data_IF_921176452295
#
_entry.id   IF_921176452295
#
_cell.length_a   1.000
_cell.length_b   1.000
_cell.length_c   1.000
_cell.angle_alpha   90.00
_cell.angle_beta   90.00
_cell.angle_gamma   90.00
#
_symmetry.space_group_name_H-M   'P 1'
#
loop_
_entity.id
_entity.type
_entity.pdbx_description
1 polymer ?
#
# COMPACT_ATOMS: atom_id res chain seq x y z
N UNK A 1 -44.88 1.95 -25.01
CA UNK A 1 -44.06 2.65 -25.12
C UNK A 1 -43.65 2.97 -23.83
N UNK A 2 -44.53 2.55 -22.50
CA UNK A 2 -44.40 2.99 -21.05
C UNK A 2 -42.78 2.14 -20.79
N UNK A 3 -43.06 1.01 -20.98
CA UNK A 3 -42.37 0.29 -20.62
C UNK A 3 -40.71 0.36 -21.34
N UNK A 4 -40.71 0.78 -22.59
CA UNK A 4 -38.98 0.81 -23.14
C UNK A 4 -38.59 2.51 -22.57
N UNK A 5 -39.43 3.37 -22.03
CA UNK A 5 -39.02 4.45 -20.97
C UNK A 5 -38.31 4.17 -20.09
N UNK A 6 -39.21 3.48 -18.95
CA UNK A 6 -38.58 2.34 -17.94
C UNK A 6 -37.47 2.14 -18.00
N UNK A 7 -36.79 1.33 -19.02
CA UNK A 7 -36.01 0.41 -19.13
C UNK A 7 -34.98 1.38 -19.72
N UNK A 8 -34.78 2.28 -20.66
CA UNK A 8 -34.18 3.46 -20.74
C UNK A 8 -33.72 4.30 -19.63
N UNK A 9 -34.76 4.58 -18.64
CA UNK A 9 -34.44 5.56 -17.74
C UNK A 9 -33.70 4.81 -16.50
N UNK A 10 -33.78 3.63 -16.51
CA UNK A 10 -32.94 2.52 -15.79
C UNK A 10 -31.59 2.55 -16.25
N UNK A 11 -31.62 2.33 -17.24
CA UNK A 11 -29.98 2.40 -18.12
C UNK A 11 -29.21 3.87 -17.68
N UNK A 12 -29.87 4.59 -17.87
CA UNK A 12 -29.36 6.10 -17.82
C UNK A 12 -29.14 6.22 -15.98
N UNK A 13 -29.84 6.02 -15.26
CA UNK A 13 -29.48 5.63 -14.06
C UNK A 13 -28.52 5.04 -13.42
N UNK A 14 -28.09 3.79 -13.42
CA UNK A 14 -27.43 2.74 -13.59
C UNK A 14 -25.86 3.01 -14.21
N UNK A 15 -26.37 4.23 -15.60
CA UNK A 15 -24.78 4.63 -16.00
C UNK A 15 -24.41 5.60 -15.39
N UNK A 16 -25.06 6.51 -14.41
CA UNK A 16 -24.99 8.18 -13.74
C UNK A 16 -24.12 7.27 -12.64
N UNK A 17 -24.73 6.34 -12.20
CA UNK A 17 -24.10 5.42 -10.73
C UNK A 17 -22.91 5.14 -11.06
N UNK A 18 -22.48 4.06 -12.54
CA UNK A 18 -21.46 3.54 -12.20
C UNK A 18 -20.17 4.52 -12.64
N UNK A 19 -20.64 5.65 -13.32
CA UNK A 19 -19.55 7.07 -13.56
C UNK A 19 -19.66 7.87 -12.16
N UNK A 20 -20.42 7.80 -11.35
CA UNK A 20 -19.86 7.70 -9.77
C UNK A 20 -18.94 7.58 -9.04
N UNK A 21 -19.35 6.26 -8.92
CA UNK A 21 -18.99 5.33 -8.26
C UNK A 21 -17.51 4.81 -8.94
N UNK A 22 -16.95 4.87 -10.32
CA UNK A 22 -15.75 5.02 -11.10
C UNK A 22 -14.82 6.28 -10.85
N UNK A 23 -15.71 7.34 -10.72
CA UNK A 23 -14.73 8.53 -10.10
C UNK A 23 -14.13 8.57 -8.49
N UNK A 24 -15.14 8.00 -7.63
CA UNK A 24 -14.78 7.99 -6.51
C UNK A 24 -13.62 6.62 -6.21
N UNK A 25 -14.18 5.59 -7.08
CA UNK A 25 -13.24 4.65 -6.94
C UNK A 25 -11.37 5.01 -7.26
N UNK A 26 -11.32 5.22 -8.32
CA UNK A 26 -10.58 5.77 -9.39
C UNK A 26 -9.64 6.73 -8.71
N UNK A 27 -9.85 8.18 -7.68
CA UNK A 27 -9.35 8.53 -7.36
C UNK A 27 -8.60 8.49 -5.76
N UNK A 28 -7.92 7.38 -5.41
CA UNK A 28 -7.63 6.68 -4.20
C UNK A 28 -6.09 7.02 -4.87
N UNK A 29 -5.89 8.38 -3.53
CA UNK A 29 -4.21 8.85 -3.96
C UNK A 29 -3.03 7.92 -3.53
N UNK A 30 -3.43 7.01 -2.85
CA UNK A 30 -2.77 5.70 -2.38
C UNK A 30 -3.10 4.18 -2.79
N UNK A 31 -2.06 3.18 -2.99
CA UNK A 31 -2.49 1.81 -3.74
C UNK A 31 -1.61 0.96 -2.89
N UNK A 32 -2.47 0.34 -1.81
CA UNK A 32 -2.14 -0.50 -1.13
C UNK A 32 -1.18 -1.39 -1.58
N UNK A 33 0.06 -1.50 -0.16
CA UNK A 33 1.45 -2.20 -0.89
C UNK A 33 2.20 -3.88 -0.25
N UNK A 34 1.90 -4.76 -0.55
CA UNK A 34 2.46 -5.68 0.34
C UNK A 34 1.21 -6.19 0.63
N UNK A 35 1.49 -7.24 1.80
CA UNK A 35 1.04 -7.94 2.69
C UNK A 35 -0.19 -6.91 3.94
N UNK A 36 -1.14 -7.08 4.48
CA UNK A 36 -1.57 -5.77 5.48
C UNK A 36 -0.90 -5.85 6.79
N UNK A 37 0.10 -6.93 6.70
CA UNK A 37 0.91 -7.31 8.16
C UNK A 37 1.95 -7.80 8.12
N UNK A 38 3.45 -7.27 8.30
CA UNK A 38 4.42 -7.44 8.24
C UNK A 38 5.44 -7.40 9.30
N UNK A 39 5.84 -8.46 9.88
CA UNK A 39 6.51 -8.27 10.92
C UNK A 39 8.05 -7.76 11.12
N UNK A 40 8.82 -6.86 11.98
CA UNK A 40 9.40 -5.88 11.96
C UNK A 40 10.94 -6.88 12.44
N UNK A 41 10.69 -8.18 13.18
CA UNK A 41 11.95 -8.71 13.38
C UNK A 41 12.31 -9.44 12.61
N UNK A 42 11.95 -9.53 11.27
CA UNK A 42 12.61 -10.32 10.06
C UNK A 42 12.14 -9.81 9.24
N UNK A 43 14.14 -9.59 8.29
CA UNK A 43 13.94 -8.70 7.09
C UNK A 43 13.32 -9.83 5.89
N UNK A 44 12.12 -9.09 4.93
CA UNK A 44 11.19 -9.33 4.32
C UNK A 44 11.06 -8.35 3.12
N UNK A 45 11.02 -8.62 1.93
CA UNK A 45 10.68 -8.19 0.79
C UNK A 45 9.13 -7.88 0.60
N UNK A 46 8.42 -6.56 0.56
CA UNK A 46 7.28 -6.15 0.53
C UNK A 46 6.51 -6.21 -0.95
N UNK A 47 7.56 -5.43 -1.80
CA UNK A 47 7.20 -5.12 -3.00
C UNK A 47 8.37 -6.01 -3.77
N UNK A 48 7.84 -5.85 -5.18
CA UNK A 48 9.35 -5.86 -5.94
C UNK A 48 10.10 -4.82 -6.70
N UNK A 49 11.03 -4.69 -7.14
CA UNK A 49 11.37 -3.98 -8.12
C UNK A 49 10.81 -3.38 -8.98
N UNK A 50 10.23 -4.11 -9.70
CA UNK A 50 9.09 -3.33 -10.61
C UNK A 50 8.32 -2.82 -10.57
N UNK A 51 7.59 -3.01 -9.26
CA UNK A 51 6.10 -2.14 -8.32
C UNK A 51 7.13 -1.05 -8.13
N UNK A 52 7.84 -1.06 -7.43
CA UNK A 52 8.84 0.08 -6.46
C UNK A 52 9.09 1.20 -7.91
N UNK A 53 9.52 1.00 -8.91
CA UNK A 53 9.57 1.44 -9.85
C UNK A 53 8.47 2.52 -10.58
N UNK A 54 7.33 2.04 -10.24
CA UNK A 54 6.30 2.55 -10.71
C UNK A 54 6.05 3.61 -9.99
N UNK A 55 5.70 3.11 -8.51
CA UNK A 55 5.20 4.18 -7.35
C UNK A 55 6.17 5.11 -6.72
N UNK A 56 7.83 4.95 -7.14
CA UNK A 56 8.50 5.93 -6.01
C UNK A 56 9.88 6.51 -6.95
N UNK A 57 9.70 5.76 -8.12
CA UNK A 57 10.77 6.46 -9.12
C UNK A 57 10.44 7.87 -9.95
N UNK A 58 9.26 8.21 -9.69
CA UNK A 58 8.52 9.62 -10.55
C UNK A 58 9.32 10.76 -9.99
N UNK A 59 9.46 11.22 -11.16
CA UNK A 59 10.24 12.49 -10.97
C UNK A 59 9.83 13.68 -10.42
N UNK A 60 8.41 13.38 -10.13
CA UNK A 60 7.48 14.72 -9.55
C UNK A 60 7.40 14.55 -7.94
N UNK A 61 7.43 13.67 -7.86
CA UNK A 61 7.60 12.87 -6.25
C UNK A 61 6.71 11.47 -5.66
N UNK A 62 7.18 11.81 -4.53
CA UNK A 62 6.13 10.32 -3.68
C UNK A 62 5.81 10.05 -2.56
N UNK A 63 5.22 9.02 -2.03
CA UNK A 63 4.39 9.28 -0.65
C UNK A 63 4.52 7.72 -0.20
N UNK A 64 4.93 7.48 0.64
CA UNK A 64 4.74 5.96 1.16
C UNK A 64 3.98 6.48 2.60
N UNK A 65 3.07 5.85 2.74
CA UNK A 65 2.29 5.72 4.35
C UNK A 65 2.58 4.14 5.19
N UNK A 66 2.73 4.07 6.06
CA UNK A 66 2.13 2.76 6.89
C UNK A 66 1.98 2.95 8.63
N UNK A 67 1.24 2.22 8.95
CA UNK A 67 1.00 2.05 10.39
C UNK A 67 2.35 1.27 10.81
N UNK A 68 3.51 1.56 12.03
CA UNK A 68 4.29 0.77 13.00
C UNK A 68 4.17 0.94 14.10
N UNK A 69 3.69 -0.54 14.93
CA UNK A 69 4.34 -0.72 16.38
C UNK A 69 5.63 -0.90 16.77
N UNK A 70 6.52 -0.23 16.95
CA UNK A 70 8.27 -1.06 16.98
C UNK A 70 8.18 -1.35 18.35
N UNK A 71 8.36 -2.11 18.84
CA UNK A 71 8.90 -2.81 19.77
C UNK A 71 10.58 -3.14 19.83
N UNK A 72 11.65 -3.25 21.08
CA UNK A 72 12.73 -2.85 20.80
C UNK A 72 13.00 -5.26 21.06
N UNK A 73 13.73 -5.21 20.96
CA UNK A 73 13.99 -6.96 20.92
C UNK A 73 15.34 -6.77 22.45
N UNK A 74 15.15 -7.05 23.25
CA UNK A 74 15.49 -7.42 24.90
C UNK A 74 17.34 -8.59 24.33
N UNK A 75 17.12 -9.33 23.59
CA UNK A 75 18.15 -9.47 22.81
C UNK A 75 19.06 -9.09 22.39
N UNK A 76 19.05 -7.97 22.26
CA UNK A 76 20.23 -6.95 21.12
C UNK A 76 20.27 -5.66 21.95
N UNK A 77 19.96 -6.02 23.07
CA UNK A 77 20.50 -4.64 24.13
C UNK A 77 22.38 -4.88 24.69
N UNK A 78 22.67 -5.55 24.12
CA UNK A 78 24.11 -6.08 24.00
C UNK A 78 25.06 -5.23 23.14
N UNK A 79 24.60 -4.53 22.37
CA UNK A 79 25.56 -3.92 21.48
C UNK A 79 25.45 -2.59 21.34
N UNK A 80 25.35 -1.46 21.98
CA UNK A 80 25.84 -0.14 21.72
C UNK A 80 24.25 0.24 21.44
N UNK A 81 24.39 1.48 20.85
CA UNK A 81 23.81 2.45 20.66
C UNK A 81 23.53 2.32 18.65
N UNK A 82 23.02 1.64 18.01
CA UNK A 82 22.84 1.13 16.64
C UNK A 82 21.30 1.29 16.54
N UNK A 83 21.44 1.81 15.21
CA UNK A 83 20.40 2.08 14.20
C UNK A 83 19.84 0.80 13.59
N UNK A 84 18.26 0.43 14.03
CA UNK A 84 17.87 -0.47 13.31
C UNK A 84 17.32 -0.30 11.84
N UNK A 85 17.25 -0.96 10.90
CA UNK A 85 16.66 -0.47 9.31
C UNK A 85 15.05 -1.16 9.88
N UNK A 86 14.16 -0.48 10.13
CA UNK A 86 12.70 0.07 9.61
C UNK A 86 12.16 -0.43 8.38
N UNK A 87 12.36 0.38 7.33
CA UNK A 87 12.19 0.48 5.99
C UNK A 87 12.94 1.08 4.87
N UNK A 88 13.57 -0.11 4.05
CA UNK A 88 14.75 0.60 3.04
C UNK A 88 13.96 0.40 1.62
N UNK A 89 14.16 1.30 0.88
CA UNK A 89 13.30 1.56 -0.34
C UNK A 89 14.67 1.92 -0.98
N UNK A 90 14.70 0.61 -2.15
CA UNK A 90 15.87 0.42 -2.99
C UNK A 90 17.28 0.54 -2.16
N UNK A 91 18.38 0.62 -2.57
CA UNK A 91 19.41 0.34 -1.44
C UNK A 91 19.65 1.93 -0.87
N UNK A 92 19.37 3.05 -1.15
CA UNK A 92 19.37 4.48 -1.26
C UNK A 92 18.28 5.30 -0.20
N UNK A 93 17.61 4.95 0.20
CA UNK A 93 16.88 5.64 0.80
C UNK A 93 16.52 4.27 2.06
N UNK A 94 16.88 4.66 3.52
CA UNK A 94 16.54 3.66 4.81
C UNK A 94 16.31 4.64 5.98
N UNK A 95 14.93 4.04 6.51
CA UNK A 95 14.43 4.61 7.87
C UNK A 95 14.59 3.76 9.13
N UNK A 96 15.15 4.18 9.61
CA UNK A 96 16.24 3.62 10.87
C UNK A 96 15.92 4.43 12.26
N UNK A 97 15.21 3.11 13.24
CA UNK A 97 14.65 3.89 14.69
C UNK A 97 16.66 3.42 15.38
N UNK A 98 16.71 3.93 16.44
CA UNK A 98 17.35 3.81 17.46
C UNK A 98 17.51 2.80 18.37
N UNK A 99 18.17 1.69 18.60
CA UNK A 99 18.17 0.34 19.56
C UNK A 99 19.06 1.15 20.21
N UNK A 100 18.54 1.66 21.37
CA UNK A 100 19.79 1.63 22.58
C UNK A 100 19.49 0.59 23.80
N UNK A 101 20.29 0.51 24.39
CA UNK A 101 20.92 -0.93 25.31
C UNK A 101 20.31 -0.22 26.73
N UNK A 102 19.56 1.26 27.12
CA UNK A 102 19.09 1.43 28.13
C UNK A 102 18.62 0.38 28.74
N UNK A 103 19.20 -0.29 29.59
CA UNK A 103 18.60 -1.08 30.68
C UNK A 103 17.72 -0.74 31.87
N UNK A 104 16.68 -0.83 32.54
CA UNK A 104 15.77 -0.53 32.97
C UNK A 104 15.04 0.72 32.91
N UNK A 105 15.02 1.47 31.45
CA UNK A 105 13.87 2.04 31.00
C UNK A 105 12.97 2.01 30.26
N UNK A 106 12.07 1.87 30.38
CA UNK A 106 10.83 1.97 29.68
C UNK A 106 10.75 3.07 28.58
N UNK A 107 11.54 2.68 27.61
CA UNK A 107 11.55 3.71 26.37
C UNK A 107 10.34 4.01 26.10
N UNK A 108 9.91 5.07 26.24
CA UNK A 108 8.91 5.22 25.16
C UNK A 108 8.82 5.88 24.04
N UNK A 109 9.66 6.41 24.01
CA UNK A 109 10.21 7.17 23.07
C UNK A 109 11.94 6.80 22.32
N UNK A 110 12.09 6.47 20.65
CA UNK A 110 13.64 7.18 20.41
C UNK A 110 13.72 7.45 19.17
N UNK A 111 15.55 8.23 19.25
CA UNK A 111 15.74 8.74 18.06
C UNK A 111 15.14 8.09 16.39
N UNK A 112 15.00 8.58 16.06
CA UNK A 112 14.81 7.38 14.49
C UNK A 112 15.65 8.69 13.21
N UNK A 113 15.87 7.96 12.12
CA UNK A 113 16.55 8.91 11.18
C UNK A 113 16.03 8.77 9.58
N UNK A 114 15.73 9.45 8.66
CA UNK A 114 15.56 9.00 7.40
C UNK A 114 17.01 9.48 6.75
N UNK A 115 17.73 8.15 6.20
CA UNK A 115 18.91 8.14 5.59
C UNK A 115 18.66 8.12 4.44
N UNK A 116 19.37 9.29 3.39
CA UNK A 116 19.04 9.56 2.24
C UNK A 116 20.24 9.46 1.35
N UNK A 117 20.58 8.61 0.96
CA UNK A 117 21.97 8.56 -0.63
C UNK A 117 21.63 9.89 -1.63
N UNK A 118 22.62 10.46 -1.54
CA UNK A 118 22.42 11.77 -2.80
C UNK A 118 23.72 12.02 -3.59
N UNK A 119 23.73 12.98 -4.72
CA UNK A 119 24.58 12.95 -5.65
C UNK A 119 24.87 12.00 -6.85
N UNK A 120 25.80 12.06 -7.54
CA UNK A 120 26.35 11.25 -8.44
C UNK A 120 26.93 10.07 -7.88
N UNK A 121 27.03 8.34 -8.98
CA UNK A 121 27.21 7.40 -8.77
C UNK A 121 28.81 7.64 -8.12
N UNK A 122 29.65 8.58 -9.01
CA UNK A 122 31.03 8.28 -7.73
C UNK A 122 31.47 9.41 -6.83
N UNK A 123 30.53 10.22 -6.80
CA UNK A 123 30.55 11.28 -5.36
C UNK A 123 29.17 11.12 -4.47
N UNK A 124 28.95 10.12 -4.16
CA UNK A 124 27.01 9.64 -3.53
C UNK A 124 27.44 10.61 -2.00
N UNK A 125 26.84 10.99 -1.57
CA UNK A 125 26.73 11.76 -0.08
C UNK A 125 25.40 10.99 0.86
N UNK A 126 26.07 10.74 1.85
CA UNK A 126 24.60 10.32 2.97
C UNK A 126 24.30 11.59 3.55
N UNK A 127 22.78 11.82 3.13
CA UNK A 127 22.28 13.24 3.97
C UNK A 127 21.36 12.35 5.08
N UNK A 128 21.03 13.21 6.49
CA UNK A 128 20.39 12.24 7.46
C UNK A 128 18.92 13.61 7.77
N UNK A 129 18.19 12.88 7.58
CA UNK A 129 16.80 14.10 8.55
C UNK A 129 16.70 13.03 9.84
N UNK A 130 16.57 13.87 10.66
CA UNK A 130 16.82 13.34 12.26
C UNK A 130 15.49 13.34 12.81
N UNK A 131 14.66 12.71 13.71
CA UNK A 131 13.60 12.87 14.50
C UNK A 131 13.67 12.17 15.05
N UNK A 132 13.84 13.26 16.42
CA UNK A 132 14.57 13.52 17.67
C UNK A 132 13.81 12.08 19.11
N UNK A 133 12.02 12.49 18.53
CA UNK A 133 11.25 11.92 18.91
C UNK A 133 10.19 10.76 18.44
N UNK A 134 10.58 9.48 18.05
CA UNK A 134 9.69 8.46 17.72
C UNK A 134 9.37 7.72 18.41
N UNK A 135 7.93 7.34 18.55
CA UNK A 135 7.26 6.75 19.87
C UNK A 135 7.36 5.36 19.71
N UNK A 136 7.59 4.51 20.72
CA UNK A 136 7.91 2.99 20.90
C UNK A 136 6.67 2.59 21.06
N UNK A 137 6.32 0.80 20.95
CA UNK A 137 5.36 0.00 21.60
C UNK A 137 4.13 0.95 21.50
N UNK A 138 3.83 1.50 20.90
CA UNK A 138 2.48 1.98 19.95
C UNK A 138 2.23 2.63 18.52
N UNK A 139 1.13 2.17 18.60
CA UNK A 139 0.71 2.61 16.60
C UNK A 139 1.16 3.73 16.67
N UNK A 140 1.72 3.95 15.78
CA UNK A 140 1.80 5.36 14.95
C UNK A 140 2.10 5.51 13.54
N UNK A 141 1.12 6.37 12.34
CA UNK A 141 1.51 6.24 11.03
C UNK A 141 2.60 7.21 10.88
N UNK A 142 3.07 6.52 9.91
CA UNK A 142 4.28 7.62 9.52
C UNK A 142 4.03 7.43 8.53
N UNK A 143 4.19 9.31 7.34
CA UNK A 143 4.29 9.35 6.25
C UNK A 143 5.49 9.50 5.68
N UNK A 144 6.11 9.59 4.78
CA UNK A 144 7.21 9.96 4.08
C UNK A 144 7.38 10.20 2.69
N UNK A 145 6.86 11.60 2.73
CA UNK A 145 6.50 12.42 1.54
C UNK A 145 8.47 13.11 0.85
N UNK A 146 8.23 12.59 -0.16
CA UNK A 146 9.26 13.11 -1.35
C UNK A 146 8.76 13.97 -2.41
N UNK A 147 9.15 14.87 -2.28
CA UNK A 147 9.15 16.04 -3.26
C UNK A 147 10.46 16.55 -4.27
N UNK A 148 11.04 15.92 -5.17
CA UNK A 148 12.31 16.63 -5.69
C UNK A 148 13.35 16.33 -4.65
N UNK A 149 13.82 17.35 -4.07
CA UNK A 149 15.38 17.03 -3.08
C UNK A 149 14.60 17.02 -1.44
N UNK A 150 12.69 17.70 -1.47
CA UNK A 150 12.74 17.83 -0.34
C UNK A 150 12.31 16.20 0.36
N UNK A 151 12.26 15.73 1.91
CA UNK A 151 11.85 15.00 2.13
C UNK A 151 10.83 15.53 3.66
N UNK A 152 9.56 15.21 3.49
CA UNK A 152 9.15 15.48 4.84
C UNK A 152 8.71 14.23 5.26
N UNK A 153 8.83 13.75 6.60
CA UNK A 153 8.62 12.96 7.89
C UNK A 153 7.11 13.39 8.61
N UNK A 154 6.24 12.67 8.70
CA UNK A 154 4.89 13.10 9.55
C UNK A 154 4.53 11.64 10.03
N UNK A 155 4.32 12.30 11.19
CA UNK A 155 3.82 11.46 12.33
C UNK A 155 2.58 11.37 13.06
N UNK A 156 2.07 10.53 12.89
CA UNK A 156 0.04 10.58 13.02
C UNK A 156 -0.53 11.80 12.50
N UNK A 157 -0.20 12.11 11.25
CA UNK A 157 -0.59 13.05 10.33
C UNK A 157 -0.05 14.58 10.43
N UNK A 158 0.78 14.60 11.63
CA UNK A 158 1.88 16.23 12.07
C UNK A 158 3.07 15.87 11.60
N UNK A 159 3.26 16.80 10.65
CA UNK A 159 4.98 17.15 10.21
C UNK A 159 6.32 17.27 11.56
N UNK A 160 6.40 16.20 11.41
CA UNK A 160 7.67 15.64 12.21
C UNK A 160 9.12 16.22 12.26
N UNK A 161 9.33 15.81 10.66
CA UNK A 161 10.98 16.41 10.38
C UNK A 161 10.63 17.13 8.47
N UNK A 162 11.86 17.80 8.52
CA UNK A 162 11.76 18.40 7.01
C UNK A 162 13.21 18.75 6.41
N UNK A 163 13.30 18.12 5.44
CA UNK A 163 14.74 18.39 5.10
C UNK A 163 14.87 18.45 3.45
N UNK A 164 15.80 19.51 2.92
CA UNK A 164 15.65 19.53 1.61
C UNK A 164 17.46 19.20 1.28
N UNK A 165 17.64 18.16 0.26
CA UNK A 165 18.53 17.78 0.31
C UNK A 165 19.50 18.73 -0.50
N UNK A 166 20.99 18.61 -0.23
CA UNK A 166 22.26 19.12 -0.92
C UNK A 166 22.01 19.25 -2.54
N UNK A 167 22.03 17.52 -2.68
CA UNK A 167 22.29 17.26 -4.35
C UNK A 167 20.64 16.29 -4.53
N UNK A 168 20.67 15.63 -5.58
CA UNK A 168 19.38 14.72 -6.09
C UNK A 168 19.46 13.75 -5.67
N UNK A 169 18.76 12.99 -4.76
CA UNK A 169 18.28 11.65 -4.26
C UNK A 169 18.93 10.45 -5.16
N UNK A 170 19.39 9.65 -5.04
CA UNK A 170 19.71 8.77 -5.73
C UNK A 170 18.51 7.54 -5.42
N UNK A 171 18.29 7.04 -6.65
CA UNK A 171 17.63 5.52 -6.31
C UNK A 171 18.35 4.03 -7.65
N UNK A 172 18.17 3.08 -6.36
CA UNK A 172 18.56 1.84 -7.25
C UNK A 172 17.12 1.24 -7.82
N UNK A 173 16.98 0.77 -9.97
CA UNK A 173 15.85 0.66 -9.66
C UNK A 173 15.41 -0.76 -9.46
N UNK A 174 16.97 -1.64 -9.78
CA UNK A 174 17.04 -3.43 -9.18
C UNK A 174 16.75 -3.71 -7.54
N UNK A 175 16.96 -2.77 -6.76
CA UNK A 175 16.35 -3.23 -5.20
C UNK A 175 15.04 -3.10 -4.90
N UNK A 176 13.99 -4.04 -4.60
CA UNK A 176 13.08 -3.87 -3.77
C UNK A 176 12.70 -2.78 -2.66
N UNK A 177 11.32 -3.25 -2.50
CA UNK A 177 11.46 -2.06 -1.02
C UNK A 177 11.27 -3.79 -0.01
N UNK A 178 12.42 -3.20 1.07
CA UNK A 178 12.63 -4.40 2.50
C UNK A 178 12.31 -3.80 3.66
N UNK A 179 11.61 -4.56 4.35
CA UNK A 179 10.71 -3.95 5.79
C UNK A 179 11.66 -5.13 6.97
N UNK A 180 11.95 -4.70 7.88
CA UNK A 180 12.72 -5.15 9.34
C UNK A 180 13.76 -5.60 9.55
N UNK A 181 14.02 -5.69 10.50
CA UNK A 181 15.50 -5.98 11.03
C UNK A 181 15.54 -6.89 12.60
N UNK A 182 16.47 -7.48 12.50
CA UNK A 182 16.15 -8.77 13.55
C UNK A 182 16.65 -7.94 15.02
N UNK A 183 16.93 -7.35 15.01
CA UNK A 183 17.14 -6.17 16.51
C UNK A 183 15.62 -5.38 16.57
N UNK A 184 14.50 -5.45 15.99
CA UNK A 184 13.37 -4.95 16.39
C UNK A 184 12.18 -5.94 16.50
N UNK A 185 11.68 -5.59 17.11
CA UNK A 185 10.15 -6.17 17.02
C UNK A 185 8.49 -5.67 16.87
N UNK A 186 8.12 -5.99 16.62
CA UNK A 186 6.55 -5.35 16.33
C UNK A 186 6.38 -5.49 14.80
N UNK A 187 5.51 -4.97 14.05
CA UNK A 187 4.99 -5.48 13.13
C UNK A 187 4.48 -3.93 12.33
N UNK A 188 4.55 -3.80 11.02
CA UNK A 188 4.00 -2.88 10.33
C UNK A 188 2.35 -3.36 9.54
N UNK A 189 1.76 -2.50 9.25
CA UNK A 189 0.29 -2.63 9.06
C UNK A 189 0.29 -1.51 7.64
N UNK A 190 -0.95 -1.94 6.95
CA UNK A 190 -1.48 -0.52 5.93
C UNK A 190 -0.88 -0.25 5.38
N UNK A 191 0.17 -0.65 4.84
CA UNK A 191 1.83 -0.08 4.03
C UNK A 191 0.63 0.70 2.50
N UNK A 192 1.22 1.59 2.30
CA UNK A 192 0.26 2.26 0.69
C UNK A 192 1.60 3.15 0.31
N UNK A 193 0.76 3.41 -0.87
CA UNK A 193 2.31 4.75 -1.54
C UNK A 193 1.48 5.08 -3.10
N UNK A 194 2.07 6.11 -3.06
CA UNK A 194 1.37 7.48 -4.00
C UNK A 194 2.96 7.44 -4.92
N UNK A 195 2.68 7.39 -6.56
CA UNK A 195 3.15 8.52 -7.32
C UNK A 195 3.40 9.35 -7.29
N UNK A 196 2.75 10.50 -6.20
CA UNK A 196 2.89 11.56 -6.07
C UNK A 196 2.82 12.19 -4.64
N UNK A 197 3.70 13.32 -4.38
CA UNK A 197 3.67 13.62 -3.33
C UNK A 197 2.32 14.50 -2.40
N UNK A 198 1.74 14.18 -1.68
CA UNK A 198 0.62 13.97 -0.82
C UNK A 198 0.69 15.96 -0.07
N UNK A 199 -0.51 16.08 -0.30
CA UNK A 199 -0.47 17.09 1.05
C UNK A 199 -0.97 17.13 2.29
N UNK A 200 -0.49 18.03 3.48
CA UNK A 200 -0.29 17.33 4.80
C UNK A 200 -1.71 17.58 5.11
N UNK A 201 -2.92 17.98 4.02
CA UNK A 201 -4.25 17.78 5.24
C UNK A 201 -4.66 16.28 4.21
N UNK A 202 -4.30 15.63 3.15
CA UNK A 202 -4.52 14.85 2.50
C UNK A 202 -3.75 13.11 3.50
N UNK A 203 -2.72 13.61 3.84
CA UNK A 203 -1.98 12.80 4.60
C UNK A 203 -2.79 12.39 6.24
N UNK A 204 -3.08 13.70 6.26
CA UNK A 204 -4.02 13.62 8.24
C UNK A 204 -5.18 12.86 7.92
N UNK A 205 -6.14 13.15 6.82
CA UNK A 205 -7.36 12.88 6.20
C UNK A 205 -6.92 11.16 6.61
N UNK A 206 -6.73 10.64 5.71
CA UNK A 206 -5.76 9.36 5.17
C UNK A 206 -5.70 8.82 7.08
N UNK A 207 -4.67 9.36 7.12
CA UNK A 207 -4.30 8.81 9.16
C UNK A 207 -5.89 8.19 9.80
N UNK A 208 -6.39 9.64 9.85
CA UNK A 208 -7.88 9.46 10.67
C UNK A 208 -8.33 8.26 10.18
N UNK A 209 -9.02 8.30 8.40
CA UNK A 209 -9.87 7.29 8.20
C UNK A 209 -9.14 5.97 8.29
N UNK A 210 -7.69 5.27 8.66
CA UNK A 210 -6.77 4.86 8.55
C UNK A 210 -6.73 3.89 10.08
N UNK A 211 -7.19 4.42 11.37
CA UNK A 211 -7.21 4.34 12.56
C UNK A 211 -8.53 4.56 13.18
N UNK A 212 -8.83 3.56 14.36
CA UNK A 212 -9.65 3.47 15.00
C UNK A 212 -10.48 4.19 16.41
N UNK A 213 -10.90 4.36 17.04
CA UNK A 213 -11.31 5.10 18.41
C UNK A 213 -9.96 4.94 19.75
N UNK A 214 -9.02 3.40 19.50
CA UNK A 214 -8.46 3.24 20.50
C UNK A 214 -6.88 3.44 19.55
N UNK A 215 -6.99 4.16 18.47
CA UNK A 215 -5.29 4.44 17.81
C UNK A 215 -4.95 2.98 16.87
N UNK A 216 -5.48 2.09 17.19
CA UNK A 216 -5.15 0.66 16.28
C UNK A 216 -5.62 0.73 14.74
N UNK A 217 -4.29 0.48 13.65
CA UNK A 217 -4.72 0.63 12.61
C UNK A 217 -6.11 -0.31 11.93
N UNK A 218 -6.98 0.37 11.36
CA UNK A 218 -8.04 -0.84 10.67
C UNK A 218 -7.73 -1.05 9.21
N UNK A 219 -8.51 -1.40 8.52
CA UNK A 219 -8.72 -2.21 7.06
C UNK A 219 -10.16 -1.46 7.20
N UNK A 220 -10.18 -0.27 6.26
CA UNK A 220 -11.21 0.41 5.80
C UNK A 220 -11.82 -0.45 5.46
N UNK A 221 -13.62 -0.92 5.96
CA UNK A 221 -14.83 -1.87 5.35
C UNK A 221 -14.67 -1.29 4.17
N UNK A 222 -14.45 -1.75 2.72
CA UNK A 222 -14.80 -1.68 1.33
C UNK A 222 -16.15 -1.88 1.23
N UNK A 223 -16.88 -1.23 0.82
CA UNK A 223 -18.51 -1.36 0.34
C UNK A 223 -18.22 -2.41 -0.67
N UNK A 224 -17.37 -2.89 -0.89
CA UNK A 224 -17.42 -4.51 -2.08
C UNK A 224 -17.31 -5.39 -0.89
N UNK A 225 -16.81 -5.63 0.64
CA UNK A 225 -16.65 -6.41 1.64
C UNK A 225 -17.82 -6.26 1.93
N UNK A 226 -18.35 -5.23 2.58
CA UNK A 226 -19.50 -5.26 2.93
C UNK A 226 -20.73 -5.91 1.69
N UNK A 227 -20.69 -5.73 0.58
CA UNK A 227 -21.55 -6.52 -0.36
C UNK A 227 -21.80 -7.87 -0.37
N UNK A 228 -20.14 -7.91 -0.56
CA UNK A 228 -20.14 -9.51 0.05
C UNK A 228 -20.75 -9.90 0.66
N UNK A 229 -21.01 -9.64 1.80
CA UNK A 229 -21.41 -10.04 3.11
C UNK A 229 -22.68 -9.95 3.46
N UNK A 230 -23.84 -9.51 2.18
CA UNK A 230 -25.26 -9.06 2.16
C UNK A 230 -25.32 -10.48 0.35
N UNK A 231 -24.76 -10.22 -0.61
CA UNK A 231 -24.67 -11.00 -1.60
C UNK A 231 -24.38 -12.03 -1.52
N UNK A 232 -24.99 -13.29 -1.03
CA UNK A 232 -25.28 -14.92 -1.55
C UNK A 232 -24.13 -15.17 -2.85
N UNK A 233 -23.38 -16.26 -2.28
CA UNK A 233 -22.04 -16.37 -2.76
C UNK A 233 -22.34 -16.93 -4.40
N UNK A 234 -22.10 -16.16 -5.17
CA UNK A 234 -21.82 -16.12 -6.82
C UNK A 234 -21.34 -17.23 -6.94
N UNK A 235 -20.37 -18.23 -6.51
CA UNK A 235 -19.47 -19.14 -6.90
C UNK A 235 -19.99 -20.19 -7.19
N UNK A 236 -21.84 -20.53 -7.22
CA UNK A 236 -22.44 -21.77 -6.99
C UNK A 236 -23.51 -21.25 -8.45
N UNK A 237 -23.64 -19.77 -8.73
CA UNK A 237 -24.14 -19.59 -10.01
C UNK A 237 -24.13 -20.73 -11.10
N UNK A 238 -25.01 -20.73 -11.54
CA UNK A 238 -24.91 -21.68 -13.24
C UNK A 238 -24.31 -21.05 -14.14
N UNK A 239 -23.49 -21.07 -15.00
CA UNK A 239 -22.77 -20.90 -15.71
C UNK A 239 -23.36 -19.54 -16.45
N UNK A 240 -23.51 -18.70 -17.39
CA UNK A 240 -24.49 -17.86 -18.40
C UNK A 240 -25.01 -18.74 -19.41
N UNK A 241 -24.34 -19.61 -19.74
CA UNK A 241 -24.56 -20.14 -20.08
C UNK A 241 -25.88 -21.37 -20.08
N UNK A 242 -25.46 -21.73 -19.06
CA UNK A 242 -26.74 -22.59 -18.05
C UNK A 242 -28.35 -21.99 -18.67
N UNK A 243 -27.96 -20.76 -17.74
CA UNK A 243 -29.09 -20.04 -17.22
C UNK A 243 -30.07 -19.47 -18.73
N UNK A 244 -29.13 -19.21 -20.20
CA UNK A 244 -29.16 -18.65 -21.51
C UNK A 244 -30.29 -19.91 -22.03
N UNK A 245 -29.94 -21.14 -21.51
CA UNK A 245 -30.16 -22.57 -21.92
C UNK A 245 -31.49 -22.70 -21.48
N UNK A 246 -31.34 -22.41 -19.80
CA UNK A 246 -32.83 -22.79 -19.45
C UNK A 246 -33.99 -21.65 -20.02
N UNK A 247 -33.61 -20.39 -20.13
CA UNK A 247 -34.59 -19.56 -20.51
C UNK A 247 -35.05 -19.64 -21.96
N UNK A 248 -34.34 -20.45 -23.16
CA UNK A 248 -34.34 -20.29 -24.25
C UNK A 248 -34.97 -21.13 -24.73
N UNK A 249 -34.78 -22.43 -23.43
CA UNK A 249 -35.16 -24.21 -23.64
C UNK A 249 -35.83 -24.56 -22.86
N UNK A 250 -37.09 -24.27 -22.52
CA UNK A 250 -37.92 -24.64 -21.60
C UNK A 250 -38.47 -25.88 -21.18
N UNK A 251 -37.85 -27.03 -22.38
CA UNK A 251 -38.64 -28.12 -22.32
C UNK A 251 -37.41 -29.17 -22.67
N UNK A 252 -36.39 -28.99 -21.91
CA UNK A 252 -35.12 -30.00 -22.16
C UNK A 252 -34.29 -30.37 -23.20
N UNK A 253 -34.87 -30.21 -24.70
CA UNK A 253 -34.68 -31.17 -25.70
C UNK A 253 -34.04 -30.15 -26.69
N UNK A 254 -33.05 -29.11 -26.50
CA UNK A 254 -31.84 -28.65 -27.24
C UNK A 254 -31.15 -29.26 -27.82
N UNK A 255 -30.89 -30.09 -28.63
CA UNK A 255 -30.33 -31.20 -28.85
C UNK A 255 -29.77 -30.13 -30.60
N UNK A 256 -29.20 -28.95 -30.15
CA UNK A 256 -28.61 -28.38 -31.21
C UNK A 256 -27.34 -28.58 -31.36
N UNK A 257 -26.47 -29.33 -32.03
CA UNK A 257 -25.19 -29.96 -32.28
C UNK A 257 -24.67 -28.38 -32.39
N UNK A 258 -23.79 -27.55 -31.38
CA UNK A 258 -22.82 -26.05 -31.31
C UNK A 258 -21.95 -27.07 -32.24
N UNK A 259 -21.57 -26.67 -33.85
CA UNK A 259 -20.54 -27.04 -34.53
C UNK A 259 -19.64 -25.86 -33.49
N UNK A 260 -18.42 -26.40 -33.66
CA UNK A 260 -17.28 -25.55 -32.71
C UNK A 260 -17.08 -24.48 -33.64
N UNK A 261 -16.94 -22.96 -33.28
CA UNK A 261 -17.12 -21.86 -33.98
C UNK A 261 -15.62 -21.64 -34.43
N UNK A 262 -15.15 -20.94 -35.54
CA UNK A 262 -13.76 -21.74 -36.77
C UNK A 262 -12.79 -21.00 -34.93
N UNK A 263 -13.06 -20.38 -33.98
CA UNK A 263 -11.58 -20.48 -33.57
C UNK A 263 -11.29 -21.36 -32.60
N UNK A 264 -12.13 -22.47 -32.26
CA UNK A 264 -11.65 -23.98 -31.48
C UNK A 264 -10.68 -24.63 -33.08
N UNK A 265 -10.71 -24.48 -34.46
CA UNK A 265 -9.75 -25.34 -34.75
C UNK A 265 -8.06 -24.51 -34.95
N UNK A 266 -8.26 -23.47 -34.44
CA UNK A 266 -7.17 -23.03 -34.24
C UNK A 266 -6.38 -23.37 -33.37
N UNK A 267 -6.83 -23.99 -32.29
CA UNK A 267 -6.19 -23.92 -31.00
C UNK A 267 -5.54 -25.47 -31.30
N UNK A 268 -6.25 -26.59 -32.24
CA UNK A 268 -5.57 -28.01 -32.46
C UNK A 268 -4.29 -27.78 -33.43
N UNK A 269 -4.17 -26.88 -33.99
CA UNK A 269 -2.97 -26.25 -35.24
C UNK A 269 -1.43 -26.18 -34.50
N UNK A 270 -1.71 -25.70 -33.61
CA UNK A 270 -0.65 -25.06 -32.55
C UNK A 270 0.30 -25.61 -31.47
N UNK A 271 -0.43 -27.31 -31.44
CA UNK A 271 0.18 -27.96 -30.30
C UNK A 271 0.98 -29.17 -30.83
#
# INVERSE_FOLDING_TARGET
>A
MSIFIVIVTLLILTYIIYISLSHILLDKPLSPVGPHTVSLSTVSQVITSNELKSLWLNTSGSTIIFHINPTINDRTAQSGNEYANVLQIGSKLTFKILVAPDAGRELIMAPAQLVIITGKSDSSRSEILDIPNFPLQRWTAVAIVKDGRRFNVYLNGKLAASYTCKAMPQYDPTFPLMVGDPRLGGTIRLMSMSPNPLHPNEIRDLVNDSIDTSGVPYTPVTFWSLLSYFLPDFSNLPSITTLWKQLWCPGGNCSGAITAGPLQEWAINYA
#
